data_IF_930723891962
#
_entry.id   IF_930723891962
#
_cell.length_a   1.000
_cell.length_b   1.000
_cell.length_c   1.000
_cell.angle_alpha   90.00
_cell.angle_beta   90.00
_cell.angle_gamma   90.00
#
_symmetry.space_group_name_H-M   'P 1'
#
loop_
_entity.id
_entity.type
_entity.pdbx_description
1 polymer ?
#
# COMPACT_ATOMS: atom_id res chain seq x y z
N UNK A 1 26.38 -19.08 14.61
CA UNK A 1 25.04 -18.01 14.20
C UNK A 1 23.63 -18.09 14.09
N UNK A 2 23.51 -18.23 15.42
CA UNK A 2 22.23 -19.21 16.06
C UNK A 2 21.28 -18.56 17.45
N UNK A 3 21.40 -17.66 17.66
CA UNK A 3 20.40 -17.21 18.66
C UNK A 3 19.89 -15.77 18.50
N UNK A 4 20.41 -14.92 18.24
CA UNK A 4 20.36 -13.24 17.93
C UNK A 4 18.96 -13.02 16.43
N UNK A 5 19.04 -13.86 15.89
CA UNK A 5 18.49 -14.35 14.79
C UNK A 5 16.90 -14.56 14.92
N UNK A 6 16.72 -15.92 15.64
CA UNK A 6 15.59 -16.38 16.31
C UNK A 6 15.19 -15.26 16.95
N UNK A 7 15.55 -15.14 18.44
CA UNK A 7 14.83 -14.18 19.18
C UNK A 7 13.90 -13.18 17.96
N UNK A 8 15.03 -12.54 17.57
CA UNK A 8 14.96 -11.25 16.53
C UNK A 8 13.37 -11.68 15.73
N UNK A 9 13.17 -12.85 14.74
CA UNK A 9 11.78 -13.50 14.57
C UNK A 9 10.71 -13.58 15.83
N UNK A 10 11.29 -14.32 17.02
CA UNK A 10 10.22 -14.50 17.97
C UNK A 10 9.87 -13.14 18.30
N UNK A 11 10.54 -12.23 18.42
CA UNK A 11 10.36 -10.72 19.43
C UNK A 11 9.40 -10.08 18.12
N UNK A 12 9.53 -10.26 16.73
CA UNK A 12 8.64 -9.63 15.48
C UNK A 12 7.73 -10.43 15.56
N UNK A 13 7.29 -11.61 15.80
CA UNK A 13 6.07 -12.71 15.41
C UNK A 13 5.38 -11.74 16.66
N UNK A 14 5.68 -11.61 17.52
CA UNK A 14 4.79 -11.57 18.84
C UNK A 14 4.44 -10.02 19.19
N UNK A 15 5.34 -9.25 18.76
CA UNK A 15 4.59 -7.83 18.12
C UNK A 15 3.82 -7.75 16.96
N UNK A 16 3.71 -8.40 16.19
CA UNK A 16 2.95 -8.88 15.17
C UNK A 16 0.98 -9.34 16.01
N UNK A 17 1.05 -10.22 16.50
CA UNK A 17 0.05 -11.18 17.16
C UNK A 17 -0.68 -9.72 18.16
N UNK A 18 0.02 -9.53 18.81
CA UNK A 18 -0.14 -8.28 19.63
C UNK A 18 -0.90 -6.98 19.15
N UNK A 19 0.14 -6.83 17.76
CA UNK A 19 -0.90 -5.82 16.72
C UNK A 19 -1.96 -6.29 16.55
N UNK A 20 -2.13 -7.29 16.18
CA UNK A 20 -2.96 -8.04 15.47
C UNK A 20 -5.13 -7.88 16.24
N UNK A 21 -4.17 -8.68 17.30
CA UNK A 21 -5.29 -8.27 18.85
C UNK A 21 -5.79 -7.32 19.16
N UNK A 22 -4.75 -6.13 19.13
CA UNK A 22 -5.20 -4.77 19.74
C UNK A 22 -6.56 -3.83 18.21
N UNK A 23 -5.73 -4.38 17.06
CA UNK A 23 -6.70 -3.74 15.89
C UNK A 23 -8.35 -4.28 16.31
N UNK A 24 -8.31 -6.08 16.32
CA UNK A 24 -9.52 -6.96 16.86
C UNK A 24 -10.66 -6.24 17.93
N UNK A 25 -9.75 -5.82 18.88
CA UNK A 25 -10.32 -5.53 20.51
C UNK A 25 -10.97 -4.26 19.77
N UNK A 26 -10.01 -3.02 18.93
CA UNK A 26 -10.96 -2.08 18.46
C UNK A 26 -12.02 -2.31 17.94
N UNK A 27 -11.96 -2.99 16.50
CA UNK A 27 -13.03 -3.22 15.95
C UNK A 27 -14.06 -3.80 16.60
N UNK A 28 -14.14 -4.85 17.42
CA UNK A 28 -15.21 -5.24 18.35
C UNK A 28 -16.11 -3.70 19.21
N UNK A 29 -15.01 -2.89 19.80
CA UNK A 29 -15.93 -1.47 20.22
C UNK A 29 -16.47 -0.68 19.53
N UNK A 30 -15.56 -0.86 18.15
CA UNK A 30 -16.66 -0.03 16.94
C UNK A 30 -17.91 -0.28 16.63
N UNK A 31 -18.05 -1.54 16.54
CA UNK A 31 -19.28 -2.00 16.34
C UNK A 31 -19.71 -2.15 17.62
N UNK A 32 -19.69 -2.07 18.91
CA UNK A 32 -20.74 -1.87 19.90
C UNK A 32 -21.19 -0.64 20.01
N UNK A 33 -20.30 -0.03 19.29
CA UNK A 33 -20.97 1.94 19.22
C UNK A 33 -21.74 1.63 17.89
N UNK A 34 -21.25 1.38 16.59
CA UNK A 34 -22.24 1.34 15.89
C UNK A 34 -23.83 0.57 16.07
N UNK A 35 -24.01 -0.43 16.55
CA UNK A 35 -25.15 -1.16 17.26
C UNK A 35 -25.94 0.02 18.12
N UNK A 36 -25.15 0.80 19.05
CA UNK A 36 -25.36 1.52 20.00
C UNK A 36 -26.20 2.75 19.44
N UNK A 37 -25.36 3.40 18.00
CA UNK A 37 -26.14 4.34 17.10
C UNK A 37 -27.57 3.95 16.58
N UNK A 38 -27.16 2.93 16.06
CA UNK A 38 -28.78 2.17 15.13
C UNK A 38 -29.70 2.20 16.50
N UNK A 39 -29.55 1.50 17.61
CA UNK A 39 -30.64 1.25 18.44
C UNK A 39 -31.07 3.30 18.61
N UNK A 40 -30.13 3.88 18.98
CA UNK A 40 -30.32 5.50 19.41
C UNK A 40 -31.32 5.76 17.82
N UNK A 41 -31.25 6.14 17.04
CA UNK A 41 -31.77 6.26 16.10
C UNK A 41 -33.15 5.14 15.75
N UNK A 42 -33.52 4.58 15.75
CA UNK A 42 -34.32 3.37 16.02
C UNK A 42 -35.74 3.51 16.76
N UNK A 43 -35.32 4.03 18.16
CA UNK A 43 -35.90 4.70 19.53
C UNK A 43 -36.12 5.85 19.21
N UNK A 44 -37.64 6.09 18.45
CA UNK A 44 -38.35 7.09 18.58
C UNK A 44 -38.75 7.59 19.73
N UNK A 45 -38.15 8.50 20.46
CA UNK A 45 -37.90 9.06 21.73
C UNK A 45 -39.34 10.49 21.17
N UNK A 46 -40.11 10.78 22.07
CA UNK A 46 -41.11 11.80 22.07
C UNK A 46 -40.43 13.25 22.18
N UNK A 47 -39.35 13.57 21.22
CA UNK A 47 -38.43 14.98 22.02
C UNK A 47 -39.51 16.04 21.77
N UNK A 48 -40.19 16.20 22.55
CA UNK A 48 -40.93 17.14 22.72
C UNK A 48 -40.61 18.30 23.67
N UNK A 49 -40.16 18.04 24.35
CA UNK A 49 -39.35 19.49 25.35
C UNK A 49 -37.54 19.51 24.98
N UNK A 50 -37.14 20.55 25.10
CA UNK A 50 -36.66 21.85 24.54
C UNK A 50 -34.52 20.61 24.89
N UNK A 51 -35.44 20.50 26.27
CA UNK A 51 -34.05 19.87 27.16
C UNK A 51 -33.88 17.73 26.27
N UNK A 52 -34.85 17.75 26.30
CA UNK A 52 -34.98 16.26 25.62
C UNK A 52 -34.60 16.36 24.37
N UNK A 53 -34.84 17.41 23.04
CA UNK A 53 -34.22 17.33 22.27
C UNK A 53 -32.66 17.51 22.18
N UNK A 54 -31.76 18.51 23.25
CA UNK A 54 -30.27 18.55 23.24
C UNK A 54 -29.73 17.45 23.94
N UNK A 55 -30.36 17.05 24.78
CA UNK A 55 -29.98 15.82 25.21
C UNK A 55 -29.79 14.45 24.15
N UNK A 56 -31.09 14.17 23.41
CA UNK A 56 -30.72 13.54 22.40
C UNK A 56 -29.29 13.79 21.79
N UNK A 57 -29.90 14.72 20.58
CA UNK A 57 -28.42 15.27 20.26
C UNK A 57 -26.83 15.31 20.60
N UNK A 58 -27.02 15.42 21.34
CA UNK A 58 -25.56 15.76 22.93
C UNK A 58 -25.34 14.22 22.66
N UNK A 59 -26.06 13.29 22.85
CA UNK A 59 -25.84 11.54 23.26
C UNK A 59 -25.01 11.34 21.72
N UNK A 60 -26.00 11.43 20.70
CA UNK A 60 -25.88 10.78 19.09
C UNK A 60 -24.49 11.56 19.04
N UNK A 61 -24.41 12.97 19.15
CA UNK A 61 -23.24 13.43 18.93
C UNK A 61 -21.66 12.78 19.42
N UNK A 62 -21.89 12.89 20.97
CA UNK A 62 -20.50 12.07 21.42
C UNK A 62 -20.46 10.72 20.99
N UNK A 63 -21.31 9.83 21.02
CA UNK A 63 -21.02 8.95 20.47
C UNK A 63 -20.69 8.45 19.13
N UNK A 64 -21.10 9.23 18.08
CA UNK A 64 -20.75 9.96 16.73
C UNK A 64 -18.69 10.50 16.63
N UNK A 65 -18.47 11.03 17.71
CA UNK A 65 -17.19 11.20 18.18
C UNK A 65 -16.52 10.45 18.47
N UNK A 66 -16.77 9.73 19.97
CA UNK A 66 -16.16 8.11 20.35
C UNK A 66 -15.94 7.06 18.96
N UNK A 67 -16.68 7.33 18.22
CA UNK A 67 -16.81 6.33 17.13
C UNK A 67 -15.49 6.63 16.03
N UNK A 68 -15.58 7.86 15.69
CA UNK A 68 -14.11 8.89 14.97
C UNK A 68 -13.02 8.65 15.90
N UNK A 69 -12.82 8.86 16.95
CA UNK A 69 -11.94 8.47 17.41
C UNK A 69 -11.10 7.14 17.25
N UNK A 70 -11.97 6.04 17.69
CA UNK A 70 -11.84 4.46 17.46
C UNK A 70 -11.03 4.12 16.20
N UNK A 71 -12.22 4.97 15.22
CA UNK A 71 -11.81 5.14 13.62
C UNK A 71 -10.27 5.65 13.37
N UNK A 72 -10.16 6.52 14.09
CA UNK A 72 -8.28 6.93 14.28
C UNK A 72 -7.07 6.22 15.14
N UNK A 73 -7.81 5.58 15.75
CA UNK A 73 -6.91 4.71 16.88
C UNK A 73 -6.92 3.47 15.83
N UNK A 74 -7.49 2.57 14.91
CA UNK A 74 -7.38 2.02 14.55
C UNK A 74 -6.46 2.15 13.02
N UNK A 75 -6.77 3.23 12.18
CA UNK A 75 -6.03 3.49 10.81
C UNK A 75 -4.53 3.84 11.30
N UNK A 76 -4.43 4.53 12.32
CA UNK A 76 -2.97 4.51 13.12
C UNK A 76 -2.38 3.13 13.42
N UNK A 77 -2.84 2.00 14.22
CA UNK A 77 -2.52 1.24 14.29
C UNK A 77 -2.50 -0.08 12.97
N UNK A 78 -3.57 0.27 12.21
CA UNK A 78 -3.36 -0.49 10.66
C UNK A 78 -2.19 0.20 9.49
N UNK A 79 -1.78 1.39 10.07
CA UNK A 79 -0.73 1.97 9.33
C UNK A 79 0.57 1.30 9.83
N UNK A 80 0.69 1.14 10.87
CA UNK A 80 1.73 0.35 11.40
C UNK A 80 2.09 -1.22 11.26
N UNK A 81 0.87 -1.18 10.82
CA UNK A 81 1.14 -3.41 10.35
C UNK A 81 1.24 -3.89 8.71
N UNK A 82 2.88 -4.59 8.55
CA UNK A 82 3.41 -4.47 7.56
C UNK A 82 2.22 -5.57 7.07
N UNK A 83 1.29 -6.17 7.74
CA UNK A 83 0.33 -7.50 7.15
C UNK A 83 -0.57 -7.19 7.44
N UNK A 84 -1.62 -7.05 7.46
CA UNK A 84 -3.11 -6.40 6.95
C UNK A 84 -4.02 -7.88 6.64
N UNK A 85 -4.80 -8.68 7.03
CA UNK A 85 -5.92 -9.19 6.49
C UNK A 85 -6.81 -8.92 5.89
N UNK A 86 -7.13 -9.01 5.11
CA UNK A 86 -7.84 -8.64 3.79
C UNK A 86 -9.50 -8.66 3.87
N UNK A 87 -9.82 -9.10 5.58
CA UNK A 87 -11.18 -9.21 5.90
C UNK A 87 -11.18 -7.79 6.88
N UNK A 88 -9.78 -7.51 8.11
CA UNK A 88 -9.70 -6.17 8.84
C UNK A 88 -9.48 -5.31 7.82
N UNK A 89 -9.39 -5.02 6.73
CA UNK A 89 -9.60 -3.70 5.85
C UNK A 89 -10.95 -3.84 5.44
N UNK A 90 -11.83 -5.12 4.94
CA UNK A 90 -12.80 -4.86 4.80
C UNK A 90 -14.20 -4.26 5.78
N UNK A 91 -13.64 -4.47 7.43
CA UNK A 91 -14.13 -4.16 8.25
C UNK A 91 -14.22 -2.86 8.73
N UNK A 92 -12.51 -2.19 8.91
CA UNK A 92 -12.03 -0.82 8.68
C UNK A 92 -13.02 0.04 7.86
N UNK A 93 -13.04 -0.24 6.45
CA UNK A 93 -13.74 0.49 5.29
C UNK A 93 -15.44 0.48 5.12
N UNK A 94 -15.89 -0.72 5.86
CA UNK A 94 -17.01 -1.03 6.53
C UNK A 94 -17.70 0.03 7.66
N UNK A 95 -16.88 0.52 8.88
CA UNK A 95 -16.80 1.60 9.43
C UNK A 95 -16.84 2.91 9.64
N UNK A 96 -15.81 3.20 8.71
CA UNK A 96 -15.70 4.25 7.95
C UNK A 96 -16.87 4.58 7.00
N UNK A 97 -17.52 3.84 6.43
CA UNK A 97 -18.44 4.47 5.96
C UNK A 97 -19.76 4.83 6.59
N UNK A 98 -20.04 3.72 7.65
CA UNK A 98 -21.17 3.68 8.29
C UNK A 98 -20.99 5.12 9.42
N UNK A 99 -19.35 5.70 9.88
CA UNK A 99 -19.21 6.74 10.54
C UNK A 99 -19.99 8.35 9.88
N UNK A 100 -19.63 8.23 8.35
CA UNK A 100 -20.52 9.41 7.69
C UNK A 100 -21.41 9.61 7.19
N UNK A 101 -22.25 8.08 7.61
CA UNK A 101 -24.05 7.70 7.85
C UNK A 101 -24.63 8.52 8.41
N UNK A 102 -24.01 8.06 9.91
CA UNK A 102 -24.53 8.59 11.19
C UNK A 102 -24.30 9.83 10.82
N UNK A 103 -23.19 10.68 10.58
CA UNK A 103 -22.96 12.56 10.55
C UNK A 103 -24.28 13.23 9.93
N UNK A 104 -24.48 12.32 8.30
CA UNK A 104 -25.33 12.83 7.45
C UNK A 104 -27.10 13.01 8.50
N UNK A 105 -27.02 11.75 8.83
CA UNK A 105 -28.35 11.34 9.84
C UNK A 105 -28.77 12.20 10.71
N UNK A 106 -27.52 12.39 11.43
CA UNK A 106 -27.72 13.53 12.44
C UNK A 106 -28.37 14.78 11.89
N UNK A 107 -26.87 15.16 10.93
CA UNK A 107 -27.55 16.40 10.13
C UNK A 107 -29.06 16.27 9.72
N UNK A 108 -29.61 15.55 9.06
CA UNK A 108 -30.92 15.40 8.16
C UNK A 108 -31.97 15.38 9.44
N UNK A 109 -31.58 14.55 10.28
CA UNK A 109 -32.67 14.49 11.89
C UNK A 109 -32.61 16.06 12.49
N UNK A 110 -31.58 16.65 12.98
CA UNK A 110 -31.56 17.99 13.01
C UNK A 110 -31.98 18.76 12.23
N UNK A 111 -31.81 19.03 10.89
CA UNK A 111 -32.49 20.00 9.80
C UNK A 111 -33.94 19.56 9.98
N UNK A 112 -34.25 18.75 9.75
CA UNK A 112 -36.12 18.19 10.35
C UNK A 112 -36.63 18.73 11.52
N UNK A 113 -35.51 19.04 12.42
CA UNK A 113 -36.49 19.65 13.79
C UNK A 113 -35.72 21.14 14.64
N UNK A 114 -35.14 21.84 13.76
CA UNK A 114 -34.30 22.79 13.71
C UNK A 114 -35.18 23.97 14.22
N UNK A 115 -36.52 23.64 13.50
CA UNK A 115 -37.49 24.87 13.63
C UNK A 115 -38.18 24.41 14.91
N UNK A 116 -38.74 23.10 14.91
CA UNK A 116 -39.53 23.18 16.40
C UNK A 116 -38.64 23.06 17.70
N UNK A 117 -37.50 23.01 17.66
CA UNK A 117 -35.95 23.46 18.56
C UNK A 117 -36.08 25.36 18.63
N UNK A 118 -36.45 25.64 17.67
CA UNK A 118 -36.51 27.32 17.64
C UNK A 118 -38.00 28.08 18.08
N UNK A 119 -38.85 26.98 18.42
CA UNK A 119 -39.85 27.46 18.34
C UNK A 119 -40.09 27.11 20.26
N UNK A 120 -39.50 25.95 20.63
CA UNK A 120 -39.33 25.80 22.18
C UNK A 120 -38.40 26.48 23.06
N UNK A 121 -37.51 27.01 22.10
CA UNK A 121 -36.29 28.64 22.56
C UNK A 121 -37.18 29.60 22.69
N UNK A 122 -38.25 29.75 21.91
CA UNK A 122 -38.79 31.46 22.27
C UNK A 122 -39.89 31.25 23.32
N UNK A 123 -40.28 29.60 23.60
CA UNK A 123 -41.66 29.90 24.01
C UNK A 123 -41.05 29.59 25.56
N UNK A 124 -39.81 28.84 26.07
CA UNK A 124 -39.72 29.01 27.17
C UNK A 124 -38.89 30.48 27.37
N UNK A 125 -38.29 31.38 26.47
CA UNK A 125 -37.77 32.70 26.76
C UNK A 125 -39.26 33.51 27.06
N UNK A 126 -40.37 33.63 26.71
CA UNK A 126 -41.59 34.51 26.72
C UNK A 126 -42.05 33.85 28.09
N UNK A 127 -41.74 32.65 28.42
CA UNK A 127 -42.47 32.03 29.57
C UNK A 127 -42.22 33.01 30.80
N UNK A 128 -40.42 32.78 30.82
CA UNK A 128 -39.42 33.47 31.58
C UNK A 128 -39.75 35.15 31.83
N UNK A 129 -39.65 35.63 30.79
CA UNK A 129 -40.35 36.96 30.81
C UNK A 129 -41.43 37.68 31.32
N UNK A 130 -42.23 36.87 31.51
CA UNK A 130 -44.28 36.79 31.49
C UNK A 130 -43.94 36.52 33.29
N UNK A 131 -42.96 35.38 33.75
CA UNK A 131 -42.46 35.41 35.15
C UNK A 131 -41.72 36.19 36.22
N UNK A 132 -41.02 36.94 35.39
CA UNK A 132 -40.27 38.23 35.71
C UNK A 132 -40.87 39.41 36.22
N UNK A 133 -42.01 39.91 34.80
CA UNK A 133 -42.80 40.82 34.85
C UNK A 133 -43.91 41.16 36.01
N UNK A 134 -44.22 39.50 36.46
CA UNK A 134 -45.41 39.35 37.16
C UNK A 134 -44.93 39.89 38.60
N UNK A 135 -43.84 39.43 38.90
CA UNK A 135 -42.60 40.06 40.24
C UNK A 135 -42.46 41.21 40.83
N UNK A 136 -42.23 42.07 39.75
CA UNK A 136 -41.93 43.29 39.97
C UNK A 136 -42.84 45.11 39.68
N UNK A 137 -44.09 44.55 40.07
CA UNK A 137 -45.36 45.66 39.66
C UNK A 137 -45.62 45.71 41.21
N UNK A 138 -44.56 47.36 41.93
CA UNK A 138 -46.05 48.52 42.37
C UNK A 138 -44.59 49.54 41.50
N UNK A 139 -45.92 50.83 41.74
CA UNK A 139 -45.91 51.80 40.58
C UNK A 139 -45.35 52.93 39.62
N UNK A 140 -44.86 53.56 40.91
CA UNK A 140 -44.82 55.14 40.85
C UNK A 140 -43.35 55.07 40.29
N UNK A 141 -42.20 54.57 40.49
CA UNK A 141 -40.89 55.19 40.13
C UNK A 141 -40.54 54.89 38.42
N UNK A 142 -41.87 54.46 37.92
CA UNK A 142 -41.65 54.50 36.11
C UNK A 142 -40.79 55.68 35.40
N UNK A 143 -41.80 56.23 35.33
CA UNK A 143 -41.35 57.45 34.47
C UNK A 143 -40.04 58.13 34.00
N UNK A 144 -38.97 58.34 35.35
CA UNK A 144 -38.05 58.75 35.87
C UNK A 144 -37.28 57.70 35.44
N UNK A 145 -37.42 56.09 35.49
CA UNK A 145 -36.52 55.33 34.93
C UNK A 145 -36.89 54.79 33.56
N UNK A 146 -37.72 55.41 33.22
CA UNK A 146 -37.63 55.13 31.49
C UNK A 146 -36.54 55.94 30.94
N UNK A 147 -36.69 56.73 31.00
CA UNK A 147 -35.94 57.81 30.42
C UNK A 147 -34.62 58.04 30.85
N UNK A 148 -33.70 57.43 31.99
CA UNK A 148 -32.85 56.98 32.32
C UNK A 148 -32.21 55.77 31.10
N UNK A 149 -33.12 54.52 31.30
CA UNK A 149 -33.20 53.25 30.64
C UNK A 149 -32.87 53.70 29.28
N UNK A 150 -33.59 54.76 28.68
CA UNK A 150 -33.77 55.30 27.27
C UNK A 150 -32.27 55.43 26.78
N UNK A 151 -31.90 56.36 27.75
CA UNK A 151 -30.55 56.88 27.71
C UNK A 151 -29.24 56.25 27.87
N UNK A 152 -29.22 55.75 28.20
CA UNK A 152 -28.53 54.39 28.63
C UNK A 152 -28.53 53.61 28.02
N UNK A 153 -29.35 52.56 27.66
CA UNK A 153 -29.55 51.98 26.12
C UNK A 153 -28.80 52.44 24.89
N UNK A 154 -29.48 53.95 24.85
CA UNK A 154 -29.11 54.66 23.73
C UNK A 154 -27.15 54.61 23.50
N UNK A 155 -26.58 54.86 24.43
CA UNK A 155 -25.72 54.99 24.56
C UNK A 155 -24.75 53.62 24.32
N UNK A 156 -25.42 52.71 24.68
CA UNK A 156 -24.84 50.68 24.76
C UNK A 156 -24.72 50.65 23.13
N UNK A 157 -25.67 51.33 22.58
CA UNK A 157 -26.07 50.46 21.34
C UNK A 157 -24.91 51.60 20.79
N UNK A 158 -24.82 52.60 20.84
CA UNK A 158 -23.49 53.37 19.84
C UNK A 158 -22.67 52.76 20.68
N UNK A 159 -21.61 52.33 21.62
CA UNK A 159 -20.66 51.76 21.98
C UNK A 159 -20.77 50.06 21.02
N UNK A 160 -21.56 49.45 20.90
CA UNK A 160 -21.97 47.92 20.38
C UNK A 160 -21.75 48.46 18.91
N UNK A 161 -22.47 49.41 18.71
CA UNK A 161 -22.06 49.70 16.99
C UNK A 161 -20.70 49.76 16.70
N UNK A 162 -19.80 50.81 17.60
CA UNK A 162 -18.77 51.13 17.16
C UNK A 162 -17.82 49.70 17.57
N UNK A 163 -17.98 49.41 18.38
CA UNK A 163 -17.69 47.77 18.81
C UNK A 163 -17.51 46.79 17.40
N UNK A 164 -18.85 46.37 16.78
CA UNK A 164 -18.94 46.32 15.54
C UNK A 164 -18.93 46.88 14.64
N UNK A 165 -17.92 48.05 14.15
CA UNK A 165 -17.91 48.53 13.12
C UNK A 165 -15.88 48.30 12.82
N UNK A 166 -15.54 48.10 14.34
CA UNK A 166 -14.16 47.96 14.49
C UNK A 166 -14.10 46.04 14.01
N UNK A 167 -14.93 45.29 14.37
CA UNK A 167 -14.46 44.05 14.20
C UNK A 167 -14.98 43.53 12.92
N UNK A 168 -16.03 44.35 12.21
CA UNK A 168 -16.35 44.50 10.66
C UNK A 168 -15.29 44.94 10.14
N UNK A 169 -14.43 45.45 10.11
CA UNK A 169 -13.03 45.78 9.33
C UNK A 169 -12.09 45.11 9.61
N UNK A 170 -11.43 44.81 10.73
CA UNK A 170 -10.91 43.34 11.26
C UNK A 170 -11.02 41.96 10.30
N UNK A 171 -12.72 42.21 10.43
CA UNK A 171 -13.15 40.68 9.62
C UNK A 171 -12.89 40.58 7.82
N UNK A 172 -12.96 42.19 7.46
CA UNK A 172 -12.98 41.88 6.01
C UNK A 172 -11.32 41.72 5.73
N UNK A 173 -10.50 42.48 6.36
CA UNK A 173 -8.86 42.52 6.27
C UNK A 173 -8.55 41.14 6.55
N UNK A 174 -8.94 39.92 7.08
CA UNK A 174 -8.59 39.12 7.45
C UNK A 174 -9.00 37.97 6.26
N UNK A 175 -10.09 38.78 6.13
CA UNK A 175 -10.92 37.40 4.44
C UNK A 175 -10.07 37.92 3.38
N UNK A 176 -9.80 39.12 3.17
CA UNK A 176 -8.68 39.40 2.04
C UNK A 176 -7.59 39.10 1.93
N UNK A 177 -6.91 38.59 2.99
CA UNK A 177 -5.85 38.29 3.82
C UNK A 177 -5.94 36.35 3.47
N UNK A 178 -6.72 35.97 3.77
CA UNK A 178 -7.57 34.45 3.78
C UNK A 178 -7.66 34.13 2.00
N UNK A 179 -8.33 35.54 1.12
CA UNK A 179 -8.47 35.13 -0.51
C UNK A 179 -6.82 35.26 -1.04
N UNK A 180 -6.00 35.72 -0.68
CA UNK A 180 -4.49 36.00 -0.99
C UNK A 180 -3.82 34.89 -0.85
N UNK A 181 -4.34 34.03 0.25
CA UNK A 181 -3.97 33.07 0.58
C UNK A 181 -4.04 31.43 -0.49
N UNK A 182 -5.12 31.43 -0.34
CA UNK A 182 -5.72 30.67 -1.36
C UNK A 182 -5.18 30.80 -2.79
N UNK A 183 -5.50 32.17 -3.13
CA UNK A 183 -5.01 32.19 -4.82
C UNK A 183 -3.40 32.15 -4.97
N UNK A 184 -2.45 31.77 -4.07
CA UNK A 184 -1.09 31.62 -3.88
C UNK A 184 -1.22 29.98 -3.56
N UNK A 185 -1.71 29.58 -2.82
CA UNK A 185 -2.16 28.19 -2.56
C UNK A 185 -2.80 27.33 -4.00
N UNK A 186 -3.55 27.93 -4.27
CA UNK A 186 -3.97 27.36 -6.06
C UNK A 186 -3.09 27.40 -7.11
N UNK A 187 -2.51 28.60 -7.25
CA UNK A 187 -1.29 28.57 -8.30
C UNK A 187 0.07 27.58 -7.86
N UNK A 188 0.29 27.13 -6.50
CA UNK A 188 0.83 26.10 -6.44
C UNK A 188 1.06 24.77 -6.36
N UNK A 189 -0.06 24.67 -5.59
CA UNK A 189 -0.92 23.68 -6.57
C UNK A 189 -0.80 22.68 -7.89
N UNK A 190 -1.57 23.60 -8.77
CA UNK A 190 -1.68 23.90 -10.27
C UNK A 190 -0.01 23.74 -10.94
N UNK A 191 1.08 24.24 -10.32
CA UNK A 191 2.47 24.24 -10.80
C UNK A 191 2.60 22.64 -10.22
N UNK A 192 2.47 22.28 -8.77
CA UNK A 192 2.79 20.52 -8.71
C UNK A 192 2.17 19.83 -9.54
N UNK A 193 0.68 19.90 -9.85
CA UNK A 193 0.21 18.68 -10.64
C UNK A 193 0.55 18.97 -12.01
N UNK A 194 0.73 19.79 -12.60
CA UNK A 194 1.74 19.75 -14.13
C UNK A 194 2.89 19.43 -13.78
N UNK A 195 4.32 19.52 -12.56
CA UNK A 195 4.94 18.87 -12.78
C UNK A 195 4.76 17.60 -12.48
N UNK A 196 4.11 17.00 -11.52
CA UNK A 196 3.87 15.88 -11.37
C UNK A 196 3.25 15.15 -12.63
N UNK A 197 2.36 15.78 -13.37
CA UNK A 197 1.92 14.78 -15.02
C UNK A 197 3.28 14.72 -16.16
N UNK A 198 3.93 15.80 -15.85
CA UNK A 198 5.08 15.80 -17.02
C UNK A 198 6.29 14.50 -16.34
N UNK A 199 6.30 14.67 -14.85
CA UNK A 199 7.01 13.32 -14.45
C UNK A 199 6.38 11.93 -14.72
N UNK A 200 5.19 12.01 -14.53
CA UNK A 200 4.75 10.70 -14.84
C UNK A 200 4.73 10.51 -16.43
N UNK A 201 4.33 10.92 -17.27
CA UNK A 201 4.25 10.84 -18.77
C UNK A 201 6.05 10.37 -19.20
N UNK A 202 7.14 11.35 -18.47
CA UNK A 202 8.17 10.82 -18.82
C UNK A 202 8.64 9.43 -18.41
N UNK A 203 7.80 9.27 -17.01
CA UNK A 203 8.12 7.67 -16.74
C UNK A 203 7.61 6.29 -17.32
N UNK A 204 6.49 6.94 -17.59
CA UNK A 204 5.40 5.61 -18.71
C UNK A 204 5.83 5.54 -20.23
N UNK A 205 7.55 6.84 -20.59
CA UNK A 205 7.25 6.68 -21.39
C UNK A 205 8.83 5.81 -21.42
N UNK A 206 9.84 5.94 -20.43
CA UNK A 206 10.94 5.31 -20.48
C UNK A 206 10.35 3.89 -20.13
N UNK A 207 9.40 3.71 -19.38
CA UNK A 207 8.97 2.39 -19.01
C UNK A 207 8.50 1.64 -20.08
N UNK A 208 8.12 2.32 -21.41
CA UNK A 208 7.32 1.59 -22.94
C UNK A 208 8.49 1.25 -23.10
N UNK A 209 9.50 2.14 -23.34
CA UNK A 209 10.86 1.76 -24.12
C UNK A 209 11.29 0.66 -24.09
N UNK A 210 11.39 0.63 -22.38
CA UNK A 210 12.72 -0.64 -21.92
C UNK A 210 11.61 -1.91 -22.08
N UNK A 211 10.25 -1.99 -21.90
CA UNK A 211 9.73 -2.98 -22.38
C UNK A 211 9.74 -3.66 -23.55
N UNK A 212 10.14 -2.66 -24.82
CA UNK A 212 10.40 -2.96 -26.05
C UNK A 212 11.73 -3.66 -26.51
N UNK A 213 12.80 -3.36 -25.41
CA UNK A 213 14.20 -3.67 -25.71
C UNK A 213 13.97 -4.94 -24.79
N UNK A 214 13.12 -5.18 -23.60
CA UNK A 214 13.09 -6.60 -22.82
C UNK A 214 12.34 -7.56 -24.38
N UNK A 215 11.19 -7.15 -24.54
CA UNK A 215 10.39 -8.27 -25.92
C UNK A 215 11.71 -8.68 -26.98
N UNK A 216 12.35 -7.86 -27.47
CA UNK A 216 13.44 -8.16 -28.35
C UNK A 216 14.67 -9.24 -28.19
N UNK A 217 14.72 -8.90 -26.56
CA UNK A 217 15.96 -9.65 -25.72
C UNK A 217 15.59 -10.86 -25.89
N UNK A 218 13.82 -11.52 -25.23
CA UNK A 218 13.35 -12.33 -25.34
C UNK A 218 13.11 -13.39 -26.51
N UNK A 219 12.67 -12.55 -27.89
CA UNK A 219 12.45 -12.83 -28.90
C UNK A 219 13.60 -13.32 -29.26
N UNK A 220 15.01 -12.62 -29.49
CA UNK A 220 16.44 -13.28 -30.01
C UNK A 220 16.42 -14.53 -28.96
N UNK A 221 16.11 -14.57 -27.58
CA UNK A 221 16.64 -16.45 -27.06
C UNK A 221 16.20 -16.74 -27.59
N UNK A 222 14.71 -16.95 -27.88
CA UNK A 222 13.84 -17.45 -28.09
C UNK A 222 13.91 -18.34 -29.55
N UNK A 223 14.51 -17.38 -30.47
CA UNK A 223 14.74 -17.56 -31.60
C UNK A 223 16.28 -18.76 -31.53
N UNK A 224 17.45 -18.43 -30.55
CA UNK A 224 18.44 -18.92 -30.72
C UNK A 224 18.26 -20.41 -30.01
N UNK A 225 17.02 -20.52 -29.12
CA UNK A 225 17.28 -21.68 -28.38
C UNK A 225 15.99 -22.39 -29.28
N UNK A 226 14.85 -22.23 -30.02
CA UNK A 226 14.68 -23.16 -30.96
C UNK A 226 15.49 -23.30 -32.16
N UNK A 227 16.82 -22.56 -32.45
CA UNK A 227 17.62 -22.96 -33.63
C UNK A 227 18.32 -24.33 -32.48
N UNK A 228 19.51 -24.12 -31.87
CA UNK A 228 19.82 -25.51 -30.92
C UNK A 228 19.18 -26.57 -30.96
N UNK A 229 17.60 -25.95 -30.13
CA UNK A 229 17.05 -27.44 -30.24
C UNK A 229 16.47 -27.84 -31.58
N UNK A 230 16.26 -27.35 -32.55
CA UNK A 230 16.30 -28.25 -34.15
C UNK A 230 17.06 -28.87 -34.41
N UNK A 231 18.68 -28.42 -34.25
CA UNK A 231 19.70 -29.04 -34.34
C UNK A 231 19.47 -30.11 -33.29
N UNK A 232 18.77 -30.54 -32.12
CA UNK A 232 18.92 -31.57 -31.04
C UNK A 232 18.99 -32.82 -32.47
N UNK A 233 18.34 -33.27 -33.47
CA UNK A 233 18.56 -34.03 -34.35
C UNK A 233 20.30 -34.24 -34.61
N UNK A 234 20.70 -33.25 -34.62
CA UNK A 234 22.52 -32.66 -35.42
C UNK A 234 23.26 -33.32 -33.32
N UNK A 235 22.24 -33.07 -32.51
CA UNK A 235 23.14 -33.50 -31.39
C UNK A 235 23.08 -34.77 -31.02
N UNK A 236 22.22 -35.58 -31.80
CA UNK A 236 22.27 -37.12 -31.60
C UNK A 236 23.17 -37.36 -33.03
N UNK A 237 23.05 -37.13 -33.91
CA UNK A 237 23.95 -37.11 -34.93
C UNK A 237 25.70 -37.17 -34.41
N UNK A 238 25.68 -35.71 -33.71
CA UNK A 238 27.34 -35.54 -33.19
C UNK A 238 27.32 -36.60 -31.91
N UNK A 239 26.63 -36.57 -31.53
CA UNK A 239 27.03 -38.31 -29.97
C UNK A 239 27.65 -39.26 -30.82
N UNK A 240 26.75 -39.52 -32.33
CA UNK A 240 26.98 -40.85 -32.98
C UNK A 240 28.46 -40.70 -33.28
N UNK A 241 28.84 -39.29 -34.21
CA UNK A 241 29.81 -38.97 -34.58
C UNK A 241 30.98 -39.15 -33.27
N UNK A 242 30.51 -38.62 -32.02
CA UNK A 242 31.79 -38.65 -31.09
C UNK A 242 31.74 -39.99 -30.91
N UNK A 243 31.48 -41.15 -30.95
CA UNK A 243 31.29 -42.46 -30.83
C UNK A 243 32.47 -43.22 -31.76
N UNK A 244 32.36 -42.43 -33.00
CA UNK A 244 32.43 -43.15 -34.35
C UNK A 244 34.32 -42.34 -34.46
N UNK A 245 34.53 -41.59 -33.96
CA UNK A 245 35.83 -40.41 -33.76
C UNK A 245 36.41 -41.86 -32.30
N UNK A 246 35.68 -41.97 -31.56
CA UNK A 246 36.42 -42.90 -30.84
C UNK A 246 36.87 -44.24 -31.12
N UNK A 247 36.09 -45.00 -31.83
CA UNK A 247 36.08 -45.85 -32.59
C UNK A 247 37.59 -46.35 -33.28
N UNK A 248 37.80 -45.00 -34.26
CA UNK A 248 38.60 -44.92 -35.31
C UNK A 248 40.17 -45.24 -34.07
N UNK A 249 39.93 -44.10 -33.46
CA UNK A 249 41.16 -43.69 -32.13
C UNK A 249 41.60 -45.06 -31.89
N UNK A 250 41.11 -45.39 -31.50
CA UNK A 250 40.85 -46.99 -31.13
C UNK A 250 41.61 -47.75 -31.84
N UNK A 251 41.23 -48.12 -33.31
CA UNK A 251 41.86 -48.91 -34.39
C UNK A 251 43.14 -48.05 -35.03
N UNK A 252 43.26 -46.77 -34.82
CA UNK A 252 44.44 -46.57 -35.39
C UNK A 252 45.62 -47.12 -33.87
N UNK A 253 45.30 -46.48 -32.68
CA UNK A 253 46.49 -47.23 -32.13
C UNK A 253 46.62 -48.91 -31.89
N UNK A 254 45.29 -49.89 -32.24
CA UNK A 254 45.91 -50.88 -32.97
C UNK A 254 46.66 -50.93 -34.18
N UNK A 255 46.74 -50.18 -35.39
CA UNK A 255 47.43 -50.28 -35.81
C UNK A 255 48.89 -50.22 -35.66
N UNK A 256 48.85 -48.76 -35.06
CA UNK A 256 50.60 -48.12 -34.47
C UNK A 256 51.50 -49.58 -33.93
N UNK A 257 50.36 -50.11 -32.86
CA UNK A 257 51.11 -51.17 -32.04
C UNK A 257 51.09 -52.35 -33.22
N UNK A 258 50.78 -52.78 -34.36
CA UNK A 258 50.78 -53.84 -35.42
C UNK A 258 52.30 -53.46 -36.23
N UNK A 259 52.44 -52.26 -36.56
CA UNK A 259 53.71 -51.82 -37.12
C UNK A 259 54.55 -51.75 -36.37
N UNK A 260 54.51 -51.38 -35.18
CA UNK A 260 55.28 -51.17 -34.07
C UNK A 260 56.21 -52.69 -33.95
N UNK A 261 54.75 -53.74 -33.68
CA UNK A 261 55.78 -55.18 -33.88
C UNK A 261 56.10 -55.51 -34.94
N UNK A 262 56.42 -55.17 -36.59
CA UNK A 262 56.52 -55.29 -37.64
C UNK A 262 58.18 -54.91 -37.67
N UNK A 263 57.97 -53.42 -36.88
CA UNK A 263 59.53 -53.16 -37.21
C UNK A 263 60.19 -53.44 -35.72
N UNK A 264 59.70 -54.55 -34.57
CA UNK A 264 60.66 -54.97 -34.06
C UNK A 264 60.85 -55.97 -34.66
N UNK A 265 60.34 -56.83 -35.61
CA UNK A 265 60.35 -57.93 -36.05
C UNK A 265 61.33 -57.63 -36.91
N UNK A 266 61.28 -56.22 -37.70
CA UNK A 266 63.06 -56.11 -38.94
C UNK A 266 63.93 -55.84 -38.07
N UNK A 267 64.29 -55.37 -37.31
CA UNK A 267 65.14 -54.69 -36.37
C UNK A 267 65.71 -56.08 -35.61
N UNK A 268 64.93 -57.01 -35.10
CA UNK A 268 65.15 -58.73 -34.78
C UNK A 268 66.29 -59.20 -36.04
N UNK A 269 65.55 -58.81 -36.85
CA UNK A 269 66.42 -59.71 -38.63
C UNK A 269 67.77 -59.06 -38.70
N UNK A 270 68.14 -57.50 -37.98
CA UNK A 270 69.62 -57.33 -38.56
C UNK A 270 70.59 -57.75 -37.41
N UNK A 271 70.11 -57.77 -36.08
CA UNK A 271 70.91 -58.40 -35.17
C UNK A 271 71.28 -59.74 -34.79
N UNK A 272 71.31 -60.53 -35.51
CA UNK A 272 71.74 -61.89 -35.20
C UNK A 272 73.01 -62.08 -35.42
N UNK A 273 73.89 -61.57 -34.28
CA UNK A 273 75.37 -62.12 -33.78
C UNK A 273 75.58 -63.09 -32.94
N UNK A 274 76.85 -64.07 -33.18
CA UNK A 274 77.69 -64.60 -32.55
C UNK A 274 77.63 -66.01 -32.19
N UNK A 275 78.42 -66.96 -32.63
CA UNK A 275 79.18 -68.10 -31.94
C UNK A 275 78.52 -69.71 -32.70
N UNK A 276 80.39 -69.73 -33.34
CA UNK A 276 81.02 -70.92 -34.00
C UNK A 276 80.41 -72.47 -34.34
N UNK A 277 81.14 -72.48 -35.53
CA UNK A 277 81.92 -73.55 -35.57
C UNK A 277 81.26 -75.08 -35.96
N UNK A 278 81.09 -75.72 -36.85
CA UNK A 278 81.44 -76.87 -37.19
C UNK A 278 80.88 -77.60 -38.31
N UNK A 279 81.94 -77.95 -39.49
CA UNK A 279 82.01 -79.11 -40.04
C UNK A 279 81.46 -78.77 -41.94
N UNK A 280 82.29 -78.90 -42.82
CA UNK A 280 82.14 -79.40 -44.05
C UNK A 280 81.42 -79.03 -45.19
N UNK A 281 82.18 -78.72 -46.03
CA UNK A 281 83.06 -78.74 -46.96
C UNK A 281 81.89 -79.95 -47.51
N UNK A 282 81.07 -79.76 -48.58
CA UNK A 282 80.47 -80.69 -49.29
C UNK A 282 80.50 -80.11 -50.56
N UNK A 283 80.99 -79.91 -51.20
CA UNK A 283 81.37 -78.98 -52.73
C UNK A 283 82.11 -80.55 -54.02
N UNK A 284 81.06 -81.13 -54.63
CA UNK A 284 81.52 -82.12 -55.39
C UNK A 284 80.45 -82.14 -56.41
N UNK A 285 80.50 -82.20 -57.99
CA UNK A 285 79.84 -81.61 -58.81
C UNK A 285 79.03 -82.55 -59.90
N UNK A 286 78.84 -82.14 -60.91
CA UNK A 286 78.29 -83.15 -61.99
C UNK A 286 77.43 -82.91 -62.75
N UNK A 287 76.92 -82.19 -63.48
CA UNK A 287 76.34 -82.92 -65.05
C UNK A 287 74.81 -83.03 -65.58
N UNK A 288 74.81 -82.61 -66.50
CA UNK A 288 73.70 -82.88 -67.86
C UNK A 288 71.90 -83.17 -67.50
N UNK A 289 71.99 -82.71 -68.42
CA UNK A 289 70.43 -82.94 -69.71
C UNK A 289 70.31 -84.47 -69.19
N UNK A 290 68.80 -84.56 -68.88
CA UNK A 290 67.59 -85.22 -69.45
C UNK A 290 66.37 -84.61 -68.70
#
# INVERSE_FOLDING_TARGET
MNHNFKRSLDINNKNVDDNINKINSIINQMRLVDENLKSLFSFEETLNDHDALLLFRGRVSKRIVDYSNLITECDNNLTCSEYISPNLKEQYEYHLKNIDNYKRELSVWWNGRANDYHRLCMENFLNRKISDINVTSNDDDRNKLTDINLKDTKKLMIDEINRMKNVKSELIESSQKLKKQDEIFNIFEMKIRSSAKLIYSLKKKAESDTRYVWYSFFFFVSICVYITMRRLGLLRAMFTLIKLIVSILFYVSKLCFKIFQLFKKTNEAKYTPTVDNSKSLVLVPINNEL
#
